data_IF_733816440930
#
_entry.id   IF_733816440930
#
_cell.length_a   1.000
_cell.length_b   1.000
_cell.length_c   1.000
_cell.angle_alpha   90.00
_cell.angle_beta   90.00
_cell.angle_gamma   90.00
#
_symmetry.space_group_name_H-M   'P 1'
#
loop_
_entity.id
_entity.type
_entity.pdbx_description
1 polymer ?
#
# COMPACT_ATOMS: atom_id res chain seq x y z
N UNK A 1 -11.34 -4.81 -29.50
CA UNK A 1 -10.80 -3.25 -28.94
C UNK A 1 -10.20 -3.02 -28.01
N UNK A 2 -8.66 -3.10 -27.97
CA UNK A 2 -8.15 -2.77 -26.94
C UNK A 2 -8.21 -1.98 -25.73
N UNK A 3 -7.94 -2.34 -24.80
CA UNK A 3 -7.91 -1.46 -23.46
C UNK A 3 -6.79 -0.42 -23.76
N UNK A 4 -6.89 0.89 -22.37
CA UNK A 4 -6.13 1.82 -22.64
C UNK A 4 -5.32 0.84 -21.76
N UNK A 5 -4.02 1.16 -21.78
CA UNK A 5 -2.79 0.82 -21.15
C UNK A 5 -2.85 1.06 -19.81
N UNK A 6 -3.01 0.36 -18.37
CA UNK A 6 -3.20 1.35 -17.32
C UNK A 6 -1.73 1.72 -16.34
N UNK A 7 -1.49 2.82 -16.05
CA UNK A 7 -0.87 3.66 -15.68
C UNK A 7 -0.20 3.10 -14.12
N UNK A 8 0.54 2.65 -13.90
CA UNK A 8 0.52 2.38 -12.21
C UNK A 8 2.18 3.63 -11.25
N UNK A 9 1.08 3.93 -10.62
CA UNK A 9 1.34 4.94 -9.71
C UNK A 9 2.67 4.70 -9.05
N UNK A 10 3.02 6.03 -8.11
CA UNK A 10 4.24 5.60 -7.00
C UNK A 10 3.81 4.84 -5.80
N UNK A 11 4.71 4.12 -5.39
CA UNK A 11 3.90 3.01 -3.89
C UNK A 11 3.28 3.71 -2.91
N UNK A 12 3.94 5.21 -2.69
CA UNK A 12 3.16 6.31 -1.71
C UNK A 12 3.01 7.73 -2.16
N UNK A 13 3.02 8.64 -1.25
CA UNK A 13 2.58 9.82 -1.40
C UNK A 13 3.96 10.83 -1.94
N UNK A 14 5.21 10.16 -1.00
CA UNK A 14 6.67 10.81 -0.90
C UNK A 14 7.41 9.72 -0.59
N UNK A 15 8.81 9.48 -0.89
CA UNK A 15 10.03 8.71 -0.21
C UNK A 15 10.94 9.45 1.03
N UNK A 16 10.11 8.93 1.95
CA UNK A 16 10.97 9.95 3.52
C UNK A 16 12.35 9.40 3.70
N UNK A 17 12.64 8.70 3.20
CA UNK A 17 14.23 7.67 3.70
C UNK A 17 14.39 6.60 2.66
N UNK A 18 15.94 7.08 1.86
CA UNK A 18 16.24 5.89 0.97
C UNK A 18 17.84 5.70 1.30
N UNK A 19 18.12 4.68 1.76
CA UNK A 19 19.73 3.97 1.42
C UNK A 19 19.57 2.50 0.75
N UNK A 20 21.23 1.60 0.75
CA UNK A 20 20.94 0.71 0.29
C UNK A 20 20.22 -0.51 0.45
N UNK A 21 19.69 -0.54 1.32
CA UNK A 21 18.80 -1.69 2.09
C UNK A 21 17.89 -1.88 2.09
N UNK A 22 17.08 -0.43 2.24
CA UNK A 22 15.76 0.02 2.31
C UNK A 22 15.25 1.28 1.22
N UNK A 23 13.57 1.27 1.23
CA UNK A 23 13.18 2.71 0.40
C UNK A 23 12.12 2.68 1.38
N UNK A 24 11.65 4.29 2.12
CA UNK A 24 10.40 4.38 2.76
C UNK A 24 9.61 5.21 2.58
N UNK A 25 8.56 5.19 2.16
CA UNK A 25 7.31 5.43 1.91
C UNK A 25 6.45 6.17 3.15
N UNK A 26 5.99 7.01 2.79
CA UNK A 26 4.34 7.36 3.60
C UNK A 26 3.46 7.71 2.58
N UNK A 27 1.75 7.08 2.82
CA UNK A 27 0.97 7.20 2.46
C UNK A 27 -0.22 7.70 3.64
N UNK A 28 -0.64 8.91 2.92
CA UNK A 28 -1.62 9.66 3.88
C UNK A 28 -3.10 9.83 3.15
N UNK A 29 -3.98 8.85 3.51
CA UNK A 29 -5.16 9.38 3.00
C UNK A 29 -6.14 10.14 3.86
N UNK A 30 -6.84 10.81 2.90
CA UNK A 30 -8.19 11.75 3.73
C UNK A 30 -9.37 10.36 3.92
N UNK A 31 -10.75 10.22 4.40
CA UNK A 31 -11.78 9.45 4.66
C UNK A 31 -12.22 9.40 2.85
N UNK A 32 -12.27 8.35 2.42
CA UNK A 32 -12.73 8.20 0.96
C UNK A 32 -11.69 8.36 0.03
N UNK A 33 -10.47 8.71 0.50
CA UNK A 33 -9.06 8.39 -0.80
C UNK A 33 -8.70 7.25 -0.73
N UNK A 34 -8.18 6.99 -2.25
CA UNK A 34 -7.99 5.91 -2.71
C UNK A 34 -6.28 6.23 -2.86
N UNK A 35 -5.40 5.43 -2.50
CA UNK A 35 -3.89 5.21 -3.01
C UNK A 35 -4.13 5.49 -4.80
N UNK A 36 -3.00 5.57 -5.38
CA UNK A 36 -2.97 5.00 -6.43
C UNK A 36 -2.84 4.10 -6.92
N UNK A 37 -3.07 2.96 -7.85
CA UNK A 37 -2.65 1.79 -8.37
C UNK A 37 -1.24 1.22 -8.50
N UNK A 38 -0.60 0.60 -7.10
CA UNK A 38 0.75 0.15 -7.22
C UNK A 38 1.26 -0.83 -7.30
N UNK A 39 2.19 -1.23 -7.94
CA UNK A 39 2.56 -2.47 -7.34
C UNK A 39 3.97 -3.10 -6.98
N UNK A 40 3.87 -3.76 -6.09
CA UNK A 40 5.15 -4.30 -4.96
C UNK A 40 6.25 -5.35 -5.51
N UNK A 41 7.24 -4.54 -6.02
CA UNK A 41 8.69 -4.84 -6.81
C UNK A 41 9.22 -5.71 -5.51
N UNK A 42 9.22 -5.25 -4.27
CA UNK A 42 9.95 -5.88 -3.29
C UNK A 42 8.91 -6.55 -2.32
N UNK A 43 9.68 -6.85 -1.56
CA UNK A 43 9.34 -7.41 -0.36
C UNK A 43 9.18 -6.02 1.15
N UNK A 44 8.31 -6.32 1.92
CA UNK A 44 8.45 -4.71 2.54
C UNK A 44 7.57 -5.01 3.58
N UNK A 45 7.69 -3.83 4.79
CA UNK A 45 7.29 -3.87 6.17
C UNK A 45 6.24 -2.49 5.86
N UNK A 46 4.90 -2.79 6.35
CA UNK A 46 3.97 -2.44 6.62
C UNK A 46 3.56 -1.51 8.11
N UNK A 47 3.78 -0.21 8.45
CA UNK A 47 3.48 0.24 9.48
C UNK A 47 1.99 0.89 9.76
N UNK A 48 1.60 0.78 10.05
CA UNK A 48 0.13 1.64 10.49
C UNK A 48 0.21 2.20 11.25
N UNK A 49 0.46 4.21 11.21
CA UNK A 49 1.02 4.98 12.04
C UNK A 49 -0.75 5.37 12.98
N UNK A 50 -2.02 5.44 11.98
CA UNK A 50 -2.96 6.51 12.47
C UNK A 50 -4.17 6.13 10.97
N UNK A 51 -5.70 6.15 11.73
CA UNK A 51 -6.57 5.54 10.84
C UNK A 51 -7.83 4.48 11.79
N UNK A 52 -8.98 4.26 11.12
CA UNK A 52 -9.97 3.38 12.48
C UNK A 52 -9.95 2.65 10.93
N UNK A 53 -10.19 2.56 9.94
CA UNK A 53 -10.79 1.45 9.29
C UNK A 53 -10.13 1.50 7.65
N UNK A 54 -9.07 0.66 7.26
CA UNK A 54 -8.79 0.47 5.87
C UNK A 54 -9.08 -0.76 4.86
N UNK A 55 -9.00 -0.46 3.82
CA UNK A 55 -9.44 -1.39 2.73
C UNK A 55 -8.30 -1.73 1.66
N UNK A 56 -7.93 -3.30 0.97
CA UNK A 56 -6.81 -3.22 0.06
C UNK A 56 -7.74 -3.79 -0.86
N UNK A 57 -7.58 -2.94 -2.24
CA UNK A 57 -8.69 -3.70 -3.48
C UNK A 57 -7.23 -3.82 -4.06
N UNK A 58 -7.32 -5.50 -4.75
CA UNK A 58 -5.88 -6.30 -5.24
C UNK A 58 -6.86 -5.83 -7.22
N UNK A 59 -5.64 -5.73 -8.34
CA UNK A 59 -5.94 -6.08 -9.39
C UNK A 59 -6.24 -7.54 -9.93
N UNK A 60 -6.96 -7.52 -10.86
CA UNK A 60 -6.76 -8.82 -11.32
C UNK A 60 -5.68 -9.43 -11.59
N UNK A 61 -4.37 -8.95 -12.11
CA UNK A 61 -3.45 -9.49 -12.43
C UNK A 61 -2.32 -9.15 -11.24
N UNK A 62 -2.98 -9.31 -10.38
CA UNK A 62 -1.98 -9.48 -8.62
C UNK A 62 -0.76 -10.30 -8.38
N UNK A 63 -0.17 -10.31 -8.45
CA UNK A 63 0.27 -11.84 -7.83
C UNK A 63 0.39 -11.94 -5.75
N UNK A 64 -0.42 -11.61 -5.53
CA UNK A 64 -1.18 -11.46 -4.28
C UNK A 64 -2.03 -12.35 -4.11
N UNK A 65 -1.60 -13.19 -2.76
CA UNK A 65 -2.79 -14.56 -2.47
C UNK A 65 -3.77 -13.71 -1.79
N UNK A 66 -3.75 -12.35 -1.47
CA UNK A 66 -5.01 -11.73 -0.56
C UNK A 66 -6.10 -11.86 -1.46
N UNK A 67 -7.74 -11.50 -0.89
CA UNK A 67 -8.78 -11.93 -1.58
C UNK A 67 -9.15 -10.18 -2.36
N UNK A 68 -9.61 -10.46 -3.23
CA UNK A 68 -10.05 -9.16 -4.59
C UNK A 68 -10.49 -7.70 -3.59
N UNK A 69 -10.53 -7.80 -2.32
CA UNK A 69 -10.62 -6.70 -1.48
C UNK A 69 -11.21 -7.71 0.17
N UNK A 70 -10.78 -6.84 0.97
CA UNK A 70 -11.10 -7.08 2.36
C UNK A 70 -10.71 -5.75 2.80
N UNK A 71 -11.51 -5.44 4.33
CA UNK A 71 -11.54 -4.27 4.56
C UNK A 71 -10.76 -4.81 6.78
N UNK A 72 -10.04 -4.26 7.16
CA UNK A 72 -9.67 -4.40 8.47
C UNK A 72 -9.81 -2.75 9.25
N UNK A 73 -10.01 -3.43 10.43
CA UNK A 73 -9.64 -2.16 11.78
C UNK A 73 -8.21 -1.93 11.79
N UNK A 74 -7.80 -0.66 11.73
CA UNK A 74 -6.58 0.15 12.35
C UNK A 74 -6.34 0.08 13.39
N UNK A 75 -5.18 -1.01 13.76
CA UNK A 75 -4.48 -0.57 15.26
C UNK A 75 -3.15 -0.10 14.56
N UNK A 76 -3.09 1.31 15.57
CA UNK A 76 -2.21 1.91 14.99
C UNK A 76 -0.87 1.97 16.06
N UNK A 77 0.32 1.21 15.20
CA UNK A 77 1.18 0.97 15.80
C UNK A 77 1.65 -0.42 15.00
N UNK A 78 0.75 -1.66 14.38
CA UNK A 78 0.78 -2.48 13.68
C UNK A 78 1.65 -2.38 12.79
N UNK A 79 2.48 -3.21 12.82
CA UNK A 79 3.23 -3.63 11.93
C UNK A 79 2.89 -5.16 10.77
N UNK A 80 3.26 -5.18 9.96
CA UNK A 80 2.74 -6.87 9.28
C UNK A 80 4.23 -6.72 7.65
N UNK A 81 4.67 -7.69 7.67
CA UNK A 81 5.07 -8.15 6.69
C UNK A 81 4.76 -9.30 5.46
N UNK A 82 4.91 -8.11 4.41
CA UNK A 82 4.18 -8.50 2.89
C UNK A 82 5.45 -9.16 1.78
N UNK A 83 5.30 -9.97 1.18
CA UNK A 83 5.74 -10.05 -0.18
C UNK A 83 5.67 -9.55 -1.11
N UNK A 84 6.53 -9.44 -1.68
CA UNK A 84 6.46 -9.06 -3.21
C UNK A 84 4.90 -9.51 -4.06
N UNK A 85 4.66 -8.87 -5.17
CA UNK A 85 3.87 -9.46 -6.45
C UNK A 85 2.35 -8.29 -6.32
N UNK A 86 2.25 -7.58 -5.45
CA UNK A 86 0.86 -7.46 -5.19
C UNK A 86 1.04 -6.38 -6.18
N UNK A 87 -0.19 -5.46 -6.81
CA UNK A 87 -0.88 -5.01 -7.50
C UNK A 87 -1.77 -4.61 -6.82
N UNK A 88 -2.14 -3.27 -6.18
CA UNK A 88 -3.48 -3.10 -5.58
C UNK A 88 -3.46 -1.30 -5.18
N UNK A 89 -4.35 -1.06 -4.63
CA UNK A 89 -4.64 0.10 -4.10
C UNK A 89 -4.79 0.16 -2.69
N UNK A 90 -4.77 1.00 -1.54
CA UNK A 90 -5.49 0.87 -0.45
C UNK A 90 -6.40 2.08 -0.20
N UNK A 91 -7.23 1.94 0.08
CA UNK A 91 -8.88 3.33 0.38
C UNK A 91 -9.05 3.01 1.84
N UNK A 92 -9.11 4.69 2.05
CA UNK A 92 -9.80 4.44 3.37
C UNK A 92 -10.91 4.64 3.51
N UNK A 93 -11.25 3.81 4.44
CA UNK A 93 -13.17 3.21 4.15
C UNK A 93 -13.72 3.90 6.07
N UNK A 94 -12.68 4.15 6.75
CA UNK A 94 -13.03 5.19 7.42
C UNK A 94 -13.27 6.52 7.76
N UNK A 95 -13.38 6.85 9.03
CA UNK A 95 -13.86 8.51 9.33
C UNK A 95 -12.66 9.32 9.75
N UNK A 96 -11.96 8.85 9.99
CA UNK A 96 -10.47 9.89 10.26
C UNK A 96 -9.64 9.43 9.40
N UNK A 97 -8.54 10.40 8.89
CA UNK A 97 -7.61 10.49 8.30
C UNK A 97 -6.26 8.86 8.73
N UNK A 98 -6.32 8.11 7.56
CA UNK A 98 -5.34 7.07 7.34
C UNK A 98 -3.99 7.89 7.28
N UNK A 99 -2.93 7.03 7.49
CA UNK A 99 -1.82 7.10 7.56
C UNK A 99 -0.51 6.03 7.61
N UNK A 100 0.07 5.08 6.96
CA UNK A 100 1.49 4.04 7.09
C UNK A 100 2.22 4.57 6.45
N UNK A 101 3.15 3.87 7.05
CA UNK A 101 4.83 3.75 6.18
C UNK A 101 5.06 2.24 5.75
N UNK A 102 5.48 2.34 4.61
CA UNK A 102 5.77 1.67 3.59
C UNK A 102 7.69 0.90 3.65
N UNK A 103 8.17 0.00 4.05
CA UNK A 103 9.57 -0.04 4.38
C UNK A 103 10.01 -1.08 3.19
N UNK A 104 10.10 -0.46 1.94
CA UNK A 104 10.43 -1.51 1.26
C UNK A 104 12.19 -1.95 1.55
N UNK A 105 11.77 -3.45 1.02
CA UNK A 105 13.31 -4.13 1.47
C UNK A 105 14.13 -4.39 0.09
N UNK A 106 15.22 -3.80 -0.37
CA UNK A 106 16.14 -3.95 -1.40
C UNK A 106 16.73 -5.18 -1.33
N UNK A 107 16.62 -5.74 -2.56
CA UNK A 107 17.70 -7.02 -2.68
C UNK A 107 19.28 -6.45 -2.57
N UNK A 108 19.82 -7.39 -2.02
CA UNK A 108 21.50 -7.21 -2.01
C UNK A 108 22.07 -7.37 -2.55
#
# INVERSE_FOLDING_TARGET
>A
MAQPERVLGPMGDRVVFENDRVRIWEINLPPGADSNIHRHDLDYVLVILGGDRVAAVQEPDTGSALPPYFEADVVPGQAVYVERGGIETARNVGQVPYSEIIIELKDS
#
